data_IF_272609879055
#
_entry.id   IF_272609879055
#
_cell.length_a   1.000
_cell.length_b   1.000
_cell.length_c   1.000
_cell.angle_alpha   90.00
_cell.angle_beta   90.00
_cell.angle_gamma   90.00
#
_symmetry.space_group_name_H-M   'P 1'
#
loop_
_entity.id
_entity.type
_entity.pdbx_description
1 polymer ?
#
# COMPACT_ATOMS: atom_id res chain seq x y z
N UNK A 1 -23.86 -14.94 -12.15
CA UNK A 1 -22.43 -14.01 -12.06
C UNK A 1 -22.10 -12.96 -11.75
N UNK A 2 -22.62 -12.06 -10.90
CA UNK A 2 -22.29 -11.43 -9.99
C UNK A 2 -21.88 -11.37 -9.18
N UNK A 3 -21.12 -12.70 -8.72
CA UNK A 3 -20.40 -13.03 -7.60
C UNK A 3 -18.69 -13.17 -7.71
N UNK A 4 -18.63 -12.96 -9.62
CA UNK A 4 -17.05 -12.69 -9.73
C UNK A 4 -15.91 -11.78 -9.16
N UNK A 5 -16.85 -10.09 -8.60
CA UNK A 5 -15.70 -9.78 -8.07
C UNK A 5 -15.53 -10.16 -6.76
N UNK A 6 -16.30 -10.46 -5.86
CA UNK A 6 -16.18 -11.96 -4.68
C UNK A 6 -14.81 -12.07 -4.91
N UNK A 7 -15.14 -13.53 -5.52
CA UNK A 7 -14.01 -14.01 -5.79
C UNK A 7 -12.65 -13.64 -6.39
N UNK A 8 -12.53 -12.74 -6.70
CA UNK A 8 -11.51 -11.76 -7.36
C UNK A 8 -10.88 -11.64 -5.54
N UNK A 9 -11.99 -10.39 -4.88
CA UNK A 9 -11.96 -9.99 -3.72
C UNK A 9 -11.26 -11.07 -2.39
N UNK A 10 -11.89 -12.31 -2.21
CA UNK A 10 -11.12 -13.59 -1.35
C UNK A 10 -10.11 -13.89 -2.14
N UNK A 11 -9.70 -14.03 -3.53
CA UNK A 11 -8.35 -14.23 -3.95
C UNK A 11 -7.75 -13.27 -3.56
N UNK A 12 -7.93 -11.95 -3.24
CA UNK A 12 -6.78 -11.18 -2.32
C UNK A 12 -6.76 -11.93 -1.40
N UNK A 13 -7.43 -11.49 -0.83
CA UNK A 13 -7.46 -12.30 1.33
C UNK A 13 -6.45 -13.79 1.33
N UNK A 14 -6.76 -14.83 0.28
CA UNK A 14 -6.24 -15.67 0.04
C UNK A 14 -4.35 -15.59 -0.23
N UNK A 15 -4.38 -14.29 -1.03
CA UNK A 15 -2.52 -14.14 -1.52
C UNK A 15 -1.95 -13.43 -0.52
N UNK A 16 -2.79 -12.84 0.83
CA UNK A 16 -2.75 -12.35 1.66
C UNK A 16 -2.41 -12.72 2.82
N UNK A 17 -2.84 -13.87 2.90
CA UNK A 17 -3.01 -15.24 4.12
C UNK A 17 -1.59 -16.43 3.60
N UNK A 18 -1.32 -16.31 2.35
CA UNK A 18 -0.26 -16.67 1.38
C UNK A 18 1.05 -15.67 1.90
N UNK A 19 0.91 -14.50 1.95
CA UNK A 19 2.26 -13.81 2.05
C UNK A 19 2.56 -13.73 3.63
N UNK A 20 1.53 -14.12 4.33
CA UNK A 20 2.16 -14.00 5.59
C UNK A 20 2.96 -14.94 5.95
N UNK A 21 2.40 -16.44 5.04
CA UNK A 21 2.98 -17.54 5.76
C UNK A 21 4.73 -17.67 5.12
N UNK A 22 4.72 -17.11 3.75
CA UNK A 22 6.33 -17.12 3.31
C UNK A 22 6.90 -15.69 3.70
N UNK A 23 6.42 -14.42 4.58
CA UNK A 23 7.25 -13.91 5.53
C UNK A 23 7.33 -14.52 7.12
N UNK A 24 6.48 -15.31 7.58
CA UNK A 24 7.13 -16.50 8.77
C UNK A 24 8.05 -17.93 8.05
N UNK A 25 8.64 -17.93 7.49
CA UNK A 25 9.27 -18.75 6.91
C UNK A 25 10.74 -18.00 5.89
N UNK A 26 10.38 -16.72 6.05
CA UNK A 26 11.87 -15.55 5.82
C UNK A 26 12.07 -15.31 4.19
N UNK A 27 10.61 -15.96 3.33
CA UNK A 27 10.69 -16.11 1.51
C UNK A 27 10.19 -14.29 1.46
N UNK A 28 10.63 -13.65 1.35
CA UNK A 28 10.45 -12.04 1.38
C UNK A 28 10.34 -11.80 -0.21
N UNK A 29 11.07 -13.24 -1.07
CA UNK A 29 10.63 -12.87 -2.71
C UNK A 29 9.07 -13.13 -2.80
N UNK A 30 8.77 -14.29 -2.67
CA UNK A 30 7.31 -15.08 -2.63
C UNK A 30 6.22 -13.93 -1.87
N UNK A 31 6.55 -13.73 -0.98
CA UNK A 31 5.67 -13.07 -0.25
C UNK A 31 5.39 -11.31 -0.63
N UNK A 32 6.38 -11.06 -1.38
CA UNK A 32 6.47 -9.83 -2.10
C UNK A 32 5.54 -9.47 -3.29
N UNK A 33 5.34 -10.94 -4.24
CA UNK A 33 5.02 -11.72 -5.22
C UNK A 33 3.61 -11.79 -5.13
N UNK A 34 3.04 -12.19 -3.91
CA UNK A 34 1.60 -12.50 -3.45
C UNK A 34 0.71 -10.98 -3.21
N UNK A 35 1.31 -10.21 -2.79
CA UNK A 35 1.37 -8.77 -2.29
C UNK A 35 1.06 -7.98 -3.56
N UNK A 36 1.62 -8.18 -4.74
CA UNK A 36 1.47 -7.38 -6.08
C UNK A 36 0.12 -8.09 -6.55
N UNK A 37 0.06 -9.84 -6.71
CA UNK A 37 -1.06 -10.52 -7.24
C UNK A 37 -2.17 -9.93 -6.31
N UNK A 38 -2.11 -9.57 -5.10
CA UNK A 38 -3.68 -9.28 -4.30
C UNK A 38 -3.81 -7.93 -5.15
N UNK A 39 -2.49 -7.45 -4.77
CA UNK A 39 -3.02 -5.82 -5.27
C UNK A 39 -3.87 -5.92 -6.71
N UNK A 40 -3.33 -6.24 -7.37
CA UNK A 40 -4.05 -6.72 -8.89
C UNK A 40 -5.23 -7.31 -8.95
N UNK A 41 -5.46 -8.32 -8.00
CA UNK A 41 -6.88 -8.89 -7.59
C UNK A 41 -8.21 -7.38 -6.94
N UNK A 42 -7.45 -6.92 -6.17
CA UNK A 42 -8.05 -5.65 -5.46
C UNK A 42 -8.69 -4.82 -6.71
N UNK A 43 -7.33 -4.42 -7.53
CA UNK A 43 -7.87 -3.41 -8.73
C UNK A 43 -8.93 -3.97 -9.25
N UNK A 44 -8.85 -5.43 -9.75
CA UNK A 44 -9.62 -6.01 -10.79
C UNK A 44 -11.07 -5.93 -10.56
N UNK A 45 -11.30 -6.70 -8.79
CA UNK A 45 -12.48 -6.41 -8.15
C UNK A 45 -13.64 -4.98 -8.43
N UNK A 46 -12.72 -4.33 -7.93
CA UNK A 46 -13.60 -3.11 -7.82
C UNK A 46 -13.67 -2.54 -9.39
N UNK A 47 -12.96 -3.05 -10.54
CA UNK A 47 -13.08 -2.44 -11.62
C UNK A 47 -14.01 -2.80 -12.64
N UNK A 48 -13.89 -4.60 -12.29
CA UNK A 48 -14.82 -5.30 -12.72
C UNK A 48 -16.37 -4.74 -12.15
N UNK A 49 -16.71 -4.89 -10.32
CA UNK A 49 -18.01 -4.26 -10.23
C UNK A 49 -18.87 -3.09 -10.47
N UNK A 50 -17.64 -2.18 -10.79
CA UNK A 50 -18.29 -0.78 -11.20
C UNK A 50 -18.57 -0.73 -12.73
N UNK A 51 -17.85 -1.28 -13.79
CA UNK A 51 -18.24 -1.85 -15.02
C UNK A 51 -19.27 -2.54 -15.16
N UNK A 52 -19.52 -3.35 -14.74
CA UNK A 52 -20.71 -4.50 -14.70
C UNK A 52 -21.92 -3.70 -14.07
N UNK A 53 -21.83 -2.85 -13.13
CA UNK A 53 -22.80 -2.29 -12.25
C UNK A 53 -22.87 -3.23 -11.39
N UNK A 54 -22.21 -4.06 -10.89
CA UNK A 54 -22.01 -5.61 -9.51
C UNK A 54 -21.63 -4.75 -8.29
N UNK A 55 -22.11 -3.43 -8.13
CA UNK A 55 -21.60 -3.12 -6.96
C UNK A 55 -22.69 -3.31 -5.74
N UNK A 56 -22.22 -3.90 -4.48
CA UNK A 56 -23.31 -4.44 -3.16
C UNK A 56 -22.67 -3.91 -2.16
N UNK A 57 -23.55 -3.80 -1.21
CA UNK A 57 -22.78 -3.50 0.39
C UNK A 57 -21.98 -4.45 0.63
N UNK A 58 -22.56 -5.93 0.59
CA UNK A 58 -21.63 -7.33 0.53
C UNK A 58 -20.27 -7.32 0.95
N UNK A 59 -20.14 -6.46 -0.93
CA UNK A 59 -19.05 -7.07 -1.61
C UNK A 59 -18.10 -5.99 -1.57
N UNK A 60 -18.14 -4.55 -0.87
CA UNK A 60 -17.86 -3.70 -0.17
C UNK A 60 -17.30 -3.63 1.27
N UNK A 61 -17.63 -4.55 1.85
CA UNK A 61 -17.17 -4.82 3.42
C UNK A 61 -16.53 -5.94 3.18
N UNK A 62 -16.48 -6.86 2.08
CA UNK A 62 -15.59 -8.11 2.09
C UNK A 62 -14.56 -7.37 1.58
N UNK A 63 -13.85 -6.16 0.34
CA UNK A 63 -13.87 -5.94 -0.42
C UNK A 63 -11.95 -5.22 1.21
N UNK A 64 -12.78 -4.31 2.27
CA UNK A 64 -12.37 -4.08 3.27
C UNK A 64 -11.68 -4.93 4.47
N UNK A 65 -12.07 -6.20 4.32
CA UNK A 65 -11.99 -6.82 5.25
C UNK A 65 -10.86 -7.65 4.60
N UNK A 66 -10.29 -8.15 2.74
CA UNK A 66 -9.56 -8.35 1.83
C UNK A 66 -8.11 -7.84 2.31
N UNK A 67 -8.73 -5.96 2.63
CA UNK A 67 -7.78 -5.35 2.30
C UNK A 67 -6.89 -4.67 3.68
N UNK A 68 -7.32 -4.96 4.77
CA UNK A 68 -6.76 -4.77 5.97
C UNK A 68 -6.10 -6.60 6.11
N UNK A 69 -6.50 -7.44 5.88
CA UNK A 69 -5.15 -8.92 5.19
C UNK A 69 -4.37 -8.46 5.13
N UNK A 70 -4.48 -8.13 3.74
CA UNK A 70 -3.57 -8.47 1.93
C UNK A 70 -2.85 -6.79 2.41
N UNK A 71 -3.01 -5.47 3.03
CA UNK A 71 -2.73 -4.33 2.97
C UNK A 71 -2.05 -3.47 4.19
N UNK A 72 -2.63 -4.20 5.14
CA UNK A 72 -2.74 -4.12 6.79
C UNK A 72 -2.00 -4.89 7.70
N UNK A 73 -2.16 -6.45 7.53
CA UNK A 73 -2.26 -7.14 8.65
C UNK A 73 -1.01 -7.45 7.88
N UNK A 74 -0.08 -7.84 6.66
CA UNK A 74 0.76 -8.24 5.88
C UNK A 74 2.17 -7.70 6.31
N UNK A 75 2.24 -6.26 5.71
CA UNK A 75 3.25 -5.26 6.17
C UNK A 75 3.12 -5.01 7.46
N UNK A 76 2.14 -5.00 8.79
CA UNK A 76 3.00 -5.04 10.19
C UNK A 76 2.94 -6.04 10.57
N UNK A 77 2.90 -7.49 10.10
CA UNK A 77 3.78 -8.83 10.33
C UNK A 77 5.25 -8.61 9.73
N UNK A 78 5.08 -7.85 8.67
CA UNK A 78 6.97 -7.98 8.05
C UNK A 78 7.88 -7.17 8.49
N UNK A 79 7.07 -6.32 9.15
CA UNK A 79 7.83 -5.12 9.80
C UNK A 79 8.43 -5.28 11.64
N UNK A 80 7.11 -6.75 11.98
CA UNK A 80 7.39 -7.27 13.27
C UNK A 80 8.89 -8.11 13.00
N UNK A 81 8.52 -9.41 11.74
CA UNK A 81 9.47 -9.89 11.92
C UNK A 81 10.59 -9.44 11.53
N UNK A 82 11.12 -8.53 10.69
CA UNK A 82 12.28 -7.33 10.83
C UNK A 82 12.45 -6.89 11.90
N UNK A 83 11.80 -6.08 12.70
CA UNK A 83 12.56 -5.91 14.32
C UNK A 83 12.88 -7.35 14.99
N UNK A 84 11.89 -8.34 15.04
CA UNK A 84 12.54 -9.56 15.67
C UNK A 84 13.96 -9.94 15.23
N UNK A 85 14.02 -9.89 13.48
CA UNK A 85 16.01 -10.37 13.62
C UNK A 85 16.53 -9.52 13.81
N UNK A 86 16.71 -7.99 14.33
CA UNK A 86 17.64 -7.44 14.23
C UNK A 86 17.50 -7.47 15.98
N UNK A 87 17.10 -8.28 16.80
CA UNK A 87 17.25 -8.79 17.90
C UNK A 87 16.66 -7.83 18.76
N UNK A 88 15.72 -7.24 18.50
CA UNK A 88 15.40 -6.29 19.07
C UNK A 88 14.37 -6.37 20.40
N UNK A 89 14.13 -5.90 21.15
CA UNK A 89 13.46 -6.08 22.97
C UNK A 89 12.54 -6.38 22.79
N UNK A 90 11.01 -6.91 23.72
CA UNK A 90 10.07 -7.07 23.92
C UNK A 90 9.81 -5.54 24.66
N UNK A 91 8.81 -4.98 24.57
CA UNK A 91 7.88 -5.25 23.37
C UNK A 91 8.28 -4.62 22.38
N UNK A 92 9.02 -3.55 21.78
CA UNK A 92 9.56 -3.16 20.55
C UNK A 92 8.84 -3.62 19.40
N UNK A 93 9.41 -5.23 19.30
CA UNK A 93 9.00 -5.81 18.04
C UNK A 93 7.53 -5.57 17.48
N UNK A 94 6.83 -5.23 18.40
CA UNK A 94 4.84 -5.39 18.34
C UNK A 94 4.71 -4.14 17.68
N UNK A 95 5.58 -2.89 17.46
CA UNK A 95 5.41 -1.88 16.84
C UNK A 95 5.05 -2.20 15.55
N UNK A 96 5.06 -2.88 14.86
CA UNK A 96 5.19 -3.14 13.34
C UNK A 96 3.37 -3.42 13.52
N UNK A 97 2.52 -3.98 14.23
CA UNK A 97 1.32 -3.89 14.02
C UNK A 97 0.30 -2.72 14.39
N UNK A 98 1.26 -1.41 14.62
CA UNK A 98 0.63 0.37 14.83
C UNK A 98 0.35 0.29 12.92
N UNK A 99 0.86 -0.08 12.17
CA UNK A 99 0.77 -0.16 10.78
C UNK A 99 -0.87 -1.18 10.48
N UNK A 100 -0.83 -2.18 10.71
CA UNK A 100 -1.84 -2.93 11.10
C UNK A 100 -2.95 -2.18 11.44
N UNK A 101 -3.15 -1.41 12.55
CA UNK A 101 -3.76 -0.98 13.51
C UNK A 101 -4.27 0.45 12.98
N UNK A 102 -3.53 1.26 12.29
CA UNK A 102 -3.80 2.69 11.39
C UNK A 102 -4.60 2.05 10.03
N UNK A 103 -3.83 1.39 9.27
CA UNK A 103 -4.63 0.25 7.80
C UNK A 103 -6.58 0.37 8.48
N UNK A 104 -6.46 -0.47 9.59
CA UNK A 104 -7.69 -1.30 9.79
C UNK A 104 -8.70 0.14 10.45
N UNK A 105 -8.08 1.18 11.10
CA UNK A 105 -8.90 2.53 11.20
C UNK A 105 -8.70 3.34 10.05
N UNK A 106 -8.32 3.13 9.07
CA UNK A 106 -8.23 4.11 8.31
C UNK A 106 -9.83 3.28 7.18
N UNK A 107 -9.61 2.48 7.06
CA UNK A 107 -10.82 0.99 6.11
C UNK A 107 -12.17 1.80 6.60
N UNK A 108 -12.58 1.76 8.22
CA UNK A 108 -13.19 1.38 9.02
C UNK A 108 -13.69 2.80 8.84
N UNK A 109 -12.84 4.03 8.94
CA UNK A 109 -13.22 5.45 9.22
C UNK A 109 -13.92 5.61 6.90
N UNK A 110 -13.04 4.71 6.31
CA UNK A 110 -13.94 5.24 5.02
C UNK A 110 -15.14 4.51 4.83
N UNK A 111 -15.80 3.67 5.07
CA UNK A 111 -16.72 2.81 4.85
C UNK A 111 -18.23 3.59 5.76
N UNK A 112 -17.66 4.27 6.62
CA UNK A 112 -18.44 5.14 7.37
C UNK A 112 -18.63 6.20 7.00
N UNK A 113 -18.25 7.04 6.07
CA UNK A 113 -18.23 8.07 5.52
C UNK A 113 -18.95 8.69 4.36
N UNK A 114 -20.06 9.25 4.82
CA UNK A 114 -21.25 9.56 3.51
C UNK A 114 -20.51 10.69 2.50
N UNK A 115 -19.27 11.26 3.11
CA UNK A 115 -18.89 12.36 1.84
C UNK A 115 -17.72 11.52 1.01
N UNK A 116 -17.92 11.64 -0.45
CA UNK A 116 -17.18 10.80 -1.23
C UNK A 116 -15.92 11.69 -1.50
N UNK A 117 -15.79 12.96 -0.89
CA UNK A 117 -14.12 14.05 -1.07
C UNK A 117 -13.55 13.76 0.40
N UNK A 118 -14.00 12.98 1.11
CA UNK A 118 -13.19 12.67 2.32
C UNK A 118 -12.15 11.39 2.02
N UNK A 119 -12.63 10.60 0.97
CA UNK A 119 -11.77 9.37 0.90
C UNK A 119 -10.81 9.07 0.00
N UNK A 120 -10.01 10.62 -0.38
CA UNK A 120 -8.78 10.27 -0.32
C UNK A 120 -7.61 11.35 0.12
N UNK A 121 -8.16 11.63 1.29
CA UNK A 121 -7.24 11.66 2.48
C UNK A 121 -6.38 10.75 2.72
N UNK A 122 -4.89 11.26 3.01
CA UNK A 122 -4.28 10.03 3.80
C UNK A 122 -3.48 9.11 2.58
N UNK A 123 -2.73 8.53 2.70
CA UNK A 123 -1.77 7.32 2.10
C UNK A 123 -2.46 6.25 1.34
N UNK A 124 -3.08 5.99 0.63
CA UNK A 124 -3.52 4.52 0.19
C UNK A 124 -2.89 3.41 0.82
N UNK A 125 -3.77 2.32 1.87
CA UNK A 125 -3.35 1.27 2.24
C UNK A 125 -2.71 0.49 1.79
N UNK A 126 -3.21 -0.12 -0.35
CA UNK A 126 -2.03 -0.87 -0.80
C UNK A 126 -0.77 -0.34 -1.52
N UNK A 127 -0.37 1.04 -1.31
CA UNK A 127 0.83 1.74 -1.40
C UNK A 127 1.33 1.65 -0.20
N UNK A 128 1.04 1.86 0.71
CA UNK A 128 1.88 1.78 2.12
C UNK A 128 2.29 -0.16 1.96
N UNK A 129 1.15 -0.74 1.89
CA UNK A 129 2.02 -2.26 1.74
C UNK A 129 3.12 -2.40 0.53
N UNK A 130 3.23 -1.68 -0.37
CA UNK A 130 3.97 -1.97 -1.43
C UNK A 130 5.32 -1.32 -0.91
N UNK A 131 5.05 0.02 0.27
CA UNK A 131 6.23 0.40 0.55
C UNK A 131 7.12 -0.60 1.53
N UNK A 132 6.15 -0.99 2.50
CA UNK A 132 6.93 -1.84 2.67
C UNK A 132 7.66 -3.15 2.90
N UNK A 133 6.74 -3.71 1.49
CA UNK A 133 7.42 -5.19 1.31
C UNK A 133 8.43 -5.16 0.63
N UNK A 134 8.63 -3.83 -0.02
CA UNK A 134 9.94 -3.78 -0.87
C UNK A 134 11.05 -3.29 0.30
N UNK A 135 11.16 -3.01 1.33
CA UNK A 135 12.07 -2.91 1.77
C UNK A 135 13.19 -3.61 2.55
N UNK A 136 13.09 -5.00 2.65
CA UNK A 136 13.62 -6.24 2.96
C UNK A 136 14.51 -6.40 1.66
N UNK A 137 14.10 -5.76 0.64
CA UNK A 137 15.16 -5.88 -0.65
C UNK A 137 15.85 -4.53 -0.63
N UNK A 138 16.21 -3.73 -0.04
CA UNK A 138 16.75 -2.79 -0.20
C UNK A 138 18.33 -2.94 0.15
N UNK A 139 19.07 -3.33 -0.17
CA UNK A 139 20.56 -3.02 -0.11
C UNK A 139 21.07 -2.43 0.93
N UNK A 140 20.33 -2.40 2.06
CA UNK A 140 20.83 -0.58 3.19
C UNK A 140 20.81 -2.02 4.66
N UNK A 141 21.69 -1.68 5.76
CA UNK A 141 21.57 -2.14 7.02
C UNK A 141 21.08 -0.85 7.55
N UNK A 142 19.49 -1.67 7.86
CA UNK A 142 18.65 -0.22 8.51
C UNK A 142 18.49 -0.68 9.75
N UNK A 143 18.94 0.43 10.63
CA UNK A 143 18.89 0.44 11.96
C UNK A 143 17.20 0.22 12.94
N UNK A 144 17.12 -0.11 13.96
CA UNK A 144 16.03 -0.06 14.35
C UNK A 144 15.42 1.46 14.83
N UNK A 145 16.25 2.52 15.25
CA UNK A 145 15.62 3.49 14.89
C UNK A 145 15.06 4.54 13.80
N UNK A 146 15.35 3.88 12.43
CA UNK A 146 15.01 4.22 11.32
C UNK A 146 13.86 3.63 10.86
N UNK A 147 13.72 1.48 10.96
CA UNK A 147 12.68 1.47 10.82
C UNK A 147 11.56 1.64 12.12
N UNK A 148 11.47 2.23 13.12
CA UNK A 148 10.47 2.97 13.96
C UNK A 148 10.06 4.05 13.73
N UNK A 149 10.94 4.54 13.18
CA UNK A 149 10.63 5.95 12.62
C UNK A 149 9.36 5.86 11.23
N UNK A 150 9.96 5.06 10.36
CA UNK A 150 8.94 4.35 9.27
C UNK A 150 7.86 3.87 9.51
N UNK A 151 7.46 3.59 10.72
CA UNK A 151 6.16 2.44 11.11
C UNK A 151 5.63 3.74 11.95
N UNK A 152 6.13 4.83 12.75
CA UNK A 152 4.89 5.86 12.94
C UNK A 152 4.80 7.12 11.86
N UNK A 153 5.65 7.23 10.75
CA UNK A 153 5.69 8.65 9.51
C UNK A 153 4.65 7.80 9.07
N UNK A 154 4.57 6.57 8.26
CA UNK A 154 3.99 6.18 7.65
C UNK A 154 2.39 5.67 8.26
N UNK A 155 2.26 5.23 9.15
CA UNK A 155 0.92 4.98 9.69
C UNK A 155 0.44 6.14 10.37
N UNK A 156 1.02 7.62 10.57
CA UNK A 156 0.50 8.94 10.53
C UNK A 156 -0.02 9.33 8.93
N UNK A 157 0.70 9.28 8.18
CA UNK A 157 0.34 9.27 6.89
C UNK A 157 -1.17 8.64 6.63
N UNK A 158 -1.01 7.11 6.86
CA UNK A 158 -2.32 7.00 6.05
C UNK A 158 -3.95 7.56 6.75
N UNK A 159 -3.60 8.03 7.99
CA UNK A 159 -4.60 8.90 8.70
C UNK A 159 -4.84 9.98 8.40
N UNK A 160 -3.29 10.99 7.65
CA UNK A 160 -3.17 12.56 7.75
C UNK A 160 -4.22 12.83 6.86
N UNK A 161 -4.72 14.01 7.15
CA UNK A 161 -5.33 14.93 6.07
C UNK A 161 -5.07 15.42 4.92
N UNK A 162 -3.78 14.82 4.75
CA UNK A 162 -3.13 15.23 3.42
C UNK A 162 -3.53 14.92 2.51
N UNK A 163 -3.77 15.38 1.15
CA UNK A 163 -4.11 15.04 -0.44
C UNK A 163 -3.17 14.36 -0.99
N UNK A 164 -3.16 13.24 -1.27
CA UNK A 164 -2.14 13.08 -2.42
C UNK A 164 -2.31 13.59 -4.03
N UNK A 165 -1.39 13.91 -4.26
CA UNK A 165 -1.80 14.25 -5.76
C UNK A 165 -1.93 12.80 -6.53
N UNK A 166 -3.20 13.22 -7.08
CA UNK A 166 -4.20 12.40 -8.09
C UNK A 166 -3.91 12.98 -9.83
N UNK A 167 -2.71 12.09 -10.06
CA UNK A 167 -2.94 11.58 -11.62
C UNK A 167 -4.16 11.77 -12.31
N UNK A 168 -4.26 12.80 -12.75
CA UNK A 168 -5.58 12.88 -13.93
C UNK A 168 -4.98 13.03 -15.64
N UNK A 169 -4.83 11.98 -16.23
CA UNK A 169 -4.63 11.55 -17.52
C UNK A 169 -5.88 12.51 -17.97
N UNK A 170 -5.16 13.48 -18.54
CA UNK A 170 -5.90 14.17 -19.23
C UNK A 170 -5.33 13.50 -20.66
N UNK A 171 -6.24 13.59 -21.83
CA UNK A 171 -6.05 12.65 -23.20
C UNK A 171 -4.93 13.96 -23.79
N UNK A 172 -3.96 14.06 -23.33
CA UNK A 172 -3.30 14.61 -24.10
C UNK A 172 -1.87 14.22 -24.46
N UNK A 173 -0.68 14.63 -25.66
CA UNK A 173 0.52 14.10 -25.78
C UNK A 173 1.60 14.26 -24.47
N UNK A 174 1.12 14.78 -23.90
CA UNK A 174 1.81 15.56 -22.49
C UNK A 174 1.87 14.66 -21.43
N UNK A 175 0.60 13.92 -21.38
CA UNK A 175 0.13 13.10 -20.33
C UNK A 175 0.60 11.88 -20.91
N UNK A 176 0.63 11.59 -22.17
CA UNK A 176 1.60 10.23 -22.35
C UNK A 176 2.76 10.10 -22.24
N UNK A 177 3.55 11.29 -22.68
CA UNK A 177 4.95 11.62 -22.26
C UNK A 177 5.06 11.30 -20.77
N UNK A 178 4.55 11.94 -19.97
CA UNK A 178 4.63 11.80 -18.41
C UNK A 178 4.49 10.36 -18.08
N UNK A 179 3.92 9.35 -18.52
CA UNK A 179 3.14 8.44 -17.84
C UNK A 179 4.37 7.35 -18.53
N UNK A 180 5.04 7.47 -20.12
CA UNK A 180 6.14 6.99 -19.77
C UNK A 180 7.63 7.10 -19.63
N UNK A 181 7.76 8.38 -19.22
CA UNK A 181 8.75 8.57 -18.21
C UNK A 181 9.16 8.06 -16.97
N UNK A 182 7.73 8.01 -15.84
CA UNK A 182 7.35 7.52 -15.11
C UNK A 182 7.78 5.84 -14.99
N UNK A 183 6.73 5.36 -15.89
CA UNK A 183 7.01 3.69 -16.61
C UNK A 183 8.70 3.23 -16.66
N UNK A 184 9.36 4.36 -17.70
CA UNK A 184 10.82 4.38 -17.33
C UNK A 184 11.70 4.34 -16.44
N UNK A 185 11.12 5.28 -15.38
CA UNK A 185 11.95 5.58 -14.47
C UNK A 185 11.79 4.10 -13.12
N UNK A 186 10.79 3.75 -13.58
CA UNK A 186 10.22 2.62 -12.42
C UNK A 186 11.17 1.29 -12.98
N UNK A 187 10.84 0.94 -14.17
CA UNK A 187 11.83 -0.07 -15.26
C UNK A 187 12.76 0.11 -14.11
N UNK A 188 13.98 0.95 -15.06
CA UNK A 188 15.20 1.54 -14.47
C UNK A 188 15.70 0.96 -12.91
N UNK A 189 14.38 1.83 -11.87
CA UNK A 189 14.91 1.35 -10.46
C UNK A 189 14.38 -0.08 -10.17
N UNK A 190 13.76 -0.66 -10.92
CA UNK A 190 13.09 -2.39 -11.21
C UNK A 190 14.47 -3.22 -11.31
N UNK A 191 15.34 -2.57 -12.71
CA UNK A 191 16.39 -3.29 -12.71
C UNK A 191 17.65 -3.07 -11.79
N UNK A 192 17.65 -2.29 -11.23
CA UNK A 192 18.71 -1.69 -10.46
C UNK A 192 18.13 -2.28 -8.80
N UNK A 193 17.56 -2.10 -8.26
CA UNK A 193 16.77 -2.50 -7.06
C UNK A 193 16.13 -3.58 -6.62
N UNK A 194 15.22 -4.62 -7.93
CA UNK A 194 14.96 -5.55 -7.71
C UNK A 194 13.13 -4.69 -7.15
N UNK A 195 12.37 -5.68 -6.16
CA UNK A 195 11.52 -5.50 -5.01
C UNK A 195 11.94 -4.29 -4.51
N UNK A 196 12.94 -3.48 -4.11
CA UNK A 196 13.05 -2.64 -3.54
C UNK A 196 12.97 -1.23 -4.50
N UNK A 197 12.87 -1.24 -5.77
CA UNK A 197 11.98 -0.13 -6.59
C UNK A 197 10.95 0.18 -5.89
N UNK A 198 9.61 -1.14 -5.44
CA UNK A 198 8.32 -0.78 -4.41
C UNK A 198 8.55 0.11 -3.76
N UNK A 199 9.39 0.10 -2.30
CA UNK A 199 9.89 1.25 -1.62
C UNK A 199 10.68 2.63 -1.86
N UNK A 200 11.13 2.46 -3.03
CA UNK A 200 11.57 3.54 -3.69
C UNK A 200 10.60 4.58 -4.50
N UNK A 201 9.70 3.82 -5.09
CA UNK A 201 8.95 4.55 -5.83
C UNK A 201 7.58 5.23 -5.37
N UNK A 202 7.11 4.59 -3.73
CA UNK A 202 6.14 5.38 -3.05
C UNK A 202 6.67 5.90 -2.31
N UNK A 203 8.00 6.01 -2.01
CA UNK A 203 8.48 7.69 -1.03
C UNK A 203 8.76 8.51 -1.84
N UNK A 204 9.06 7.96 -3.34
CA UNK A 204 9.88 9.24 -4.48
C UNK A 204 7.46 9.78 -4.29
N UNK A 205 6.92 9.18 -4.81
CA UNK A 205 5.38 9.82 -4.96
C UNK A 205 4.77 10.11 -3.51
N UNK A 206 5.30 9.97 -2.27
CA UNK A 206 4.93 10.62 -0.88
C UNK A 206 5.59 11.90 -1.24
N UNK A 207 6.92 12.08 -1.30
CA UNK A 207 7.76 13.11 -1.22
C UNK A 207 7.48 14.64 -2.30
N UNK A 208 7.42 14.00 -3.56
CA UNK A 208 6.44 14.64 -4.74
C UNK A 208 4.82 15.52 -4.12
N UNK A 209 4.30 14.02 -3.66
CA UNK A 209 2.99 14.94 -3.66
C UNK A 209 2.60 15.92 -2.14
N UNK A 210 3.61 15.34 -1.29
CA UNK A 210 4.06 16.82 -0.39
C UNK A 210 4.41 17.71 -0.49
N UNK A 211 5.78 17.66 -1.47
CA UNK A 211 6.02 19.11 -2.30
C UNK A 211 5.38 19.83 -2.72
N UNK A 212 4.47 19.27 -3.89
CA UNK A 212 3.99 20.05 -4.59
C UNK A 212 2.76 20.29 -4.06
N UNK A 213 1.92 20.24 -2.70
CA UNK A 213 1.28 20.84 -2.24
C UNK A 213 1.74 21.84 -1.41
N UNK A 214 2.84 21.66 -1.01
CA UNK A 214 3.43 22.81 -0.04
C UNK A 214 3.42 24.25 -1.15
N UNK A 215 4.13 23.59 -2.36
CA UNK A 215 4.04 24.97 -3.38
C UNK A 215 2.96 25.38 -3.84
N UNK A 216 2.21 24.58 -3.92
CA UNK A 216 0.64 24.84 -4.71
C UNK A 216 0.02 26.05 -3.17
N UNK A 217 0.10 25.56 -1.90
CA UNK A 217 -0.56 26.75 -0.72
C UNK A 217 0.06 27.46 -0.38
N UNK A 218 1.83 28.11 -1.81
CA UNK A 218 2.29 29.16 -1.35
C UNK A 218 2.50 30.21 -2.63
N UNK A 219 0.87 29.73 -3.48
CA UNK A 219 1.25 30.51 -4.58
C UNK A 219 -0.59 31.23 -4.67
N UNK A 220 -1.26 30.30 -3.95
CA UNK A 220 -2.78 31.43 -2.84
C UNK A 220 -2.67 31.86 -2.22
#
# INVERSE_FOLDING_TARGET
>A
MKSIPNVLTLANAALGCGALFFIAILDFDTATLCVLLAAVFDFFDGFIARTMGWTSRFGAELDSLADVISFGVVPGALTTVMLTTMNVDYPWIFFGFIITLASAYRLAKYNTSENSQAYFRGLPTPANALLWIGVPHLDYDLTFPFLLGGIVVTSYLLNSPLIFYRFQLKNSATSFVLVLLIMLSFLFLWMRFGHGALSLAIIFYVLFSVTYRLVAKSKG
#
